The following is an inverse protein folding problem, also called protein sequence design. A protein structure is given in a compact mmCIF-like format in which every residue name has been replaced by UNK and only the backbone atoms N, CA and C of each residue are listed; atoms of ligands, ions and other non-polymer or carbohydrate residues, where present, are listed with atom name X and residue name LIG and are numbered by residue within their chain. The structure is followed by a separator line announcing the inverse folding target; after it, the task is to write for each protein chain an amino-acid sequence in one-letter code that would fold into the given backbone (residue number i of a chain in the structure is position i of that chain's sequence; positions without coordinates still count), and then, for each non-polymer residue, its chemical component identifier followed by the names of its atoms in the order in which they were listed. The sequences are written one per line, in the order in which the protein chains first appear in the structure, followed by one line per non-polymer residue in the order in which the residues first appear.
data_IF_533444677335
#
_entry.id   IF_533444677335
#
_cell.length_a   1.000
_cell.length_b   1.000
_cell.length_c   1.000
_cell.angle_alpha   90.00
_cell.angle_beta   90.00
_cell.angle_gamma   90.00
#
_symmetry.space_group_name_H-M   'P 1'
#
loop_
_entity.id
_entity.type
_entity.pdbx_description
1 polymer ?
#
# COMPACT_ATOMS: atom_id res chain seq x y z
N UNK A 1 12.59 12.68 -43.03
CA UNK A 1 11.79 11.58 -42.26
C UNK A 1 11.50 12.14 -41.32
N UNK A 2 9.77 12.45 -42.14
CA UNK A 2 8.64 13.17 -40.97
C UNK A 2 8.29 12.60 -39.97
N UNK A 3 8.56 13.06 -38.23
CA UNK A 3 8.17 12.26 -37.26
C UNK A 3 6.76 13.19 -37.40
N UNK A 4 5.11 12.43 -37.99
CA UNK A 4 4.25 13.05 -37.76
C UNK A 4 3.35 14.06 -36.02
N UNK A 5 3.46 15.30 -37.35
CA UNK A 5 2.90 16.11 -36.74
C UNK A 5 1.25 15.32 -35.75
N UNK A 6 1.43 14.83 -34.56
CA UNK A 6 -0.05 14.72 -34.57
C UNK A 6 -0.56 15.93 -33.17
N UNK A 7 -0.26 17.27 -33.48
CA UNK A 7 -1.16 18.09 -32.60
C UNK A 7 -2.38 18.96 -33.18
N UNK A 8 -2.74 18.57 -34.19
CA UNK A 8 -3.93 18.82 -34.68
C UNK A 8 -5.26 18.81 -35.11
N UNK A 9 -5.28 17.42 -33.92
CA UNK A 9 -6.61 16.68 -34.15
C UNK A 9 -7.35 16.66 -32.20
N UNK A 10 -6.86 17.49 -31.59
CA UNK A 10 -7.53 16.91 -30.12
C UNK A 10 -8.21 17.98 -29.56
N UNK A 11 -9.17 18.76 -30.16
CA UNK A 11 -9.86 19.55 -29.36
C UNK A 11 -11.30 18.80 -29.16
N UNK A 12 -11.73 17.75 -29.88
CA UNK A 12 -12.98 16.96 -29.89
C UNK A 12 -12.94 15.77 -29.33
N UNK A 13 -11.28 15.22 -29.14
CA UNK A 13 -11.39 13.98 -28.00
C UNK A 13 -11.28 14.04 -26.61
N UNK A 14 -10.38 15.57 -25.99
CA UNK A 14 -10.22 15.40 -24.60
C UNK A 14 -11.49 16.01 -23.87
N UNK A 15 -12.55 16.20 -24.42
CA UNK A 15 -13.49 16.16 -23.80
C UNK A 15 -14.47 14.81 -23.55
N UNK A 16 -14.04 14.09 -24.38
CA UNK A 16 -14.84 12.60 -24.26
C UNK A 16 -13.67 11.94 -22.94
N UNK A 17 -12.21 11.91 -23.33
CA UNK A 17 -11.43 11.43 -22.42
C UNK A 17 -11.92 11.82 -20.88
N UNK A 18 -12.00 12.63 -21.02
CA UNK A 18 -12.60 13.74 -19.69
C UNK A 18 -14.04 12.70 -18.59
N UNK A 19 -14.84 13.04 -19.68
CA UNK A 19 -16.26 12.18 -19.51
C UNK A 19 -15.73 10.66 -19.01
N UNK A 20 -15.09 10.36 -19.89
CA UNK A 20 -14.76 8.74 -19.74
C UNK A 20 -14.34 8.78 -18.57
N UNK A 21 -12.74 9.20 -17.57
CA UNK A 21 -12.57 9.41 -16.63
C UNK A 21 -13.23 9.26 -15.29
N UNK A 22 -14.36 10.72 -15.40
CA UNK A 22 -15.56 10.46 -14.47
C UNK A 22 -16.39 9.59 -14.56
N UNK A 23 -16.86 9.54 -15.95
CA UNK A 23 -17.61 7.69 -16.08
C UNK A 23 -17.46 6.61 -14.96
N UNK A 24 -15.99 6.30 -15.16
CA UNK A 24 -15.33 5.08 -14.38
C UNK A 24 -15.33 5.25 -13.19
N UNK A 25 -14.60 6.32 -12.66
CA UNK A 25 -14.85 6.66 -11.48
C UNK A 25 -16.15 6.36 -10.69
N UNK A 26 -16.85 7.22 -11.21
CA UNK A 26 -18.65 7.06 -10.71
C UNK A 26 -18.98 5.48 -10.26
N UNK A 27 -18.51 4.74 -11.45
CA UNK A 27 -18.75 3.29 -11.56
C UNK A 27 -17.71 2.34 -10.38
N UNK A 28 -16.67 2.96 -10.67
CA UNK A 28 -15.78 2.12 -9.68
C UNK A 28 -16.68 2.53 -8.23
N UNK A 29 -16.71 3.03 -7.77
CA UNK A 29 -17.66 3.46 -6.39
C UNK A 29 -18.60 2.76 -6.69
N UNK A 30 -19.81 3.10 -7.29
CA UNK A 30 -21.06 2.18 -6.95
C UNK A 30 -20.99 0.92 -6.59
N UNK A 31 -19.90 0.77 -7.69
CA UNK A 31 -19.44 -1.25 -7.69
C UNK A 31 -19.00 -1.68 -6.36
N UNK A 32 -17.65 -0.63 -5.60
CA UNK A 32 -17.85 -1.15 -3.92
C UNK A 32 -18.57 -0.86 -3.53
N UNK A 33 -19.48 0.07 -3.47
CA UNK A 33 -20.68 0.02 -2.86
C UNK A 33 -21.64 -1.27 -2.98
N UNK A 34 -22.05 -1.56 -4.42
CA UNK A 34 -22.86 -2.75 -4.40
C UNK A 34 -21.97 -4.25 -4.04
N UNK A 35 -20.63 -4.28 -4.13
CA UNK A 35 -20.32 -5.25 -3.04
C UNK A 35 -20.12 -5.68 -2.09
N UNK A 36 -19.52 -4.23 -1.25
CA UNK A 36 -19.87 -3.96 0.31
C UNK A 36 -20.79 -4.46 0.95
N UNK A 37 -22.16 -4.03 0.45
CA UNK A 37 -23.56 -4.76 0.64
C UNK A 37 -23.48 -5.78 0.65
N UNK A 38 -22.74 -6.63 -0.30
CA UNK A 38 -22.96 -8.48 0.07
C UNK A 38 -22.57 -9.13 1.67
N UNK A 39 -21.62 -7.89 1.73
CA UNK A 39 -21.27 -9.14 3.17
C UNK A 39 -21.11 -8.37 4.88
N UNK A 40 -21.47 -6.74 4.33
CA UNK A 40 -21.74 -5.34 5.42
C UNK A 40 -22.19 -5.65 6.84
N UNK A 41 -23.05 -6.98 6.54
CA UNK A 41 -23.72 -7.37 7.65
C UNK A 41 -23.50 -9.13 7.93
N UNK A 42 -22.43 -9.69 7.50
CA UNK A 42 -22.09 -10.97 7.48
C UNK A 42 -21.32 -11.20 8.45
N UNK A 43 -20.77 -10.29 8.82
CA UNK A 43 -19.27 -10.43 9.49
C UNK A 43 -18.96 -9.07 10.32
N UNK A 44 -19.19 -9.71 12.08
CA UNK A 44 -18.86 -9.20 12.91
C UNK A 44 -17.41 -9.56 14.16
N UNK A 45 -16.63 -9.13 13.71
CA UNK A 45 -15.05 -9.42 14.51
C UNK A 45 -15.05 -9.03 15.72
N UNK A 46 -14.14 -9.64 16.46
CA UNK A 46 -14.08 -9.67 18.47
C UNK A 46 -12.96 -7.93 17.95
N UNK A 47 -12.20 -7.60 17.04
CA UNK A 47 -11.24 -6.55 16.60
C UNK A 47 -12.70 -5.29 17.05
N UNK A 48 -13.89 -5.25 16.18
CA UNK A 48 -15.00 -4.27 16.26
C UNK A 48 -15.29 -4.13 17.87
N UNK A 49 -15.96 -5.39 18.27
CA UNK A 49 -15.82 -5.69 19.76
C UNK A 49 -15.38 -4.78 20.66
N UNK A 50 -13.45 -5.11 20.48
CA UNK A 50 -12.54 -4.52 21.40
C UNK A 50 -12.77 -2.96 21.30
N UNK A 51 -12.65 -2.41 19.80
CA UNK A 51 -12.98 -0.52 19.84
C UNK A 51 -14.43 -0.40 20.55
N UNK A 52 -14.93 -0.92 20.75
CA UNK A 52 -16.59 -0.67 20.98
C UNK A 52 -16.52 -0.51 22.82
N UNK A 53 -15.37 -1.55 22.79
CA UNK A 53 -15.07 -0.97 24.54
C UNK A 53 -14.62 -0.54 24.70
N UNK A 54 -13.31 -0.05 24.47
CA UNK A 54 -12.48 1.23 24.69
C UNK A 54 -12.83 2.45 24.35
N UNK A 55 -14.33 2.46 23.30
CA UNK A 55 -14.63 3.74 22.79
C UNK A 55 -15.30 3.90 23.80
N UNK A 56 -16.10 3.43 24.77
CA UNK A 56 -16.99 2.98 26.49
C UNK A 56 -16.10 3.38 27.26
N UNK A 57 -15.27 3.40 27.32
CA UNK A 57 -13.67 3.50 28.59
C UNK A 57 -13.75 4.82 28.20
N UNK A 58 -13.23 5.72 27.24
CA UNK A 58 -13.55 6.73 26.96
C UNK A 58 -14.57 7.77 26.89
N UNK A 59 -15.52 7.42 26.93
CA UNK A 59 -17.00 7.98 27.16
C UNK A 59 -16.76 8.11 28.93
N UNK A 60 -16.63 7.29 29.72
CA UNK A 60 -16.37 7.48 31.27
C UNK A 60 -15.40 8.22 31.21
N UNK A 61 -14.25 9.25 30.59
CA UNK A 61 -13.45 9.86 30.81
C UNK A 61 -12.07 9.31 31.16
N UNK A 62 -12.02 7.81 31.18
CA UNK A 62 -10.51 7.18 31.19
C UNK A 62 -9.86 7.47 30.12
N UNK A 63 -8.65 7.70 30.93
CA UNK A 63 -7.51 8.59 29.27
C UNK A 63 -6.44 6.51 29.38
N UNK A 64 -6.19 6.49 28.14
CA UNK A 64 -5.25 5.37 26.96
C UNK A 64 -4.49 5.19 27.99
N UNK A 65 -4.12 4.12 27.84
CA UNK A 65 -2.55 3.70 29.04
C UNK A 65 -2.08 4.33 30.21
N UNK A 66 -3.20 4.91 30.69
CA UNK A 66 -2.92 5.39 32.24
C UNK A 66 -3.75 4.54 32.97
N UNK A 67 -5.65 4.80 32.50
CA UNK A 67 -6.82 4.04 33.38
C UNK A 67 -6.87 2.99 32.63
N UNK A 68 -6.76 2.51 31.70
CA UNK A 68 -6.73 0.89 31.10
C UNK A 68 -5.29 1.01 30.48
N UNK A 69 -5.06 -0.63 29.98
CA UNK A 69 -4.16 -0.96 28.84
C UNK A 69 -4.74 -1.01 27.66
N UNK A 70 -4.01 -0.30 27.07
CA UNK A 70 -3.63 -0.45 25.26
C UNK A 70 -2.22 -0.44 24.39
N UNK A 71 -2.50 -1.45 23.75
CA UNK A 71 -1.24 -1.92 23.43
C UNK A 71 -0.43 -1.66 21.42
N UNK A 72 -1.24 -0.37 21.13
CA UNK A 72 -1.59 0.07 19.95
C UNK A 72 -1.42 1.85 19.88
N UNK A 73 -0.75 2.26 19.17
CA UNK A 73 -0.63 3.62 19.51
C UNK A 73 -2.08 4.57 19.19
N UNK A 74 -1.70 6.18 19.23
CA UNK A 74 -3.06 6.58 20.11
C UNK A 74 -3.92 7.10 18.68
N UNK A 75 -3.32 7.44 17.98
CA UNK A 75 -4.69 7.43 16.34
C UNK A 75 -5.74 6.66 15.86
N UNK A 76 -4.96 4.92 15.78
CA UNK A 76 -5.90 3.99 15.89
C UNK A 76 -6.61 4.56 16.54
N UNK A 77 -6.67 4.29 18.30
CA UNK A 77 -8.49 4.52 19.04
C UNK A 77 -9.36 5.81 18.76
N UNK A 78 -8.10 6.77 18.42
CA UNK A 78 -8.87 8.11 18.30
C UNK A 78 -9.93 8.26 16.92
N UNK A 79 -9.17 7.72 16.01
CA UNK A 79 -10.03 7.44 14.86
C UNK A 79 -11.37 6.25 14.89
N UNK A 80 -11.12 5.54 15.80
CA UNK A 80 -12.03 4.79 15.79
C UNK A 80 -13.18 5.30 16.92
N UNK A 81 -12.70 6.17 18.09
CA UNK A 81 -13.64 7.29 18.64
C UNK A 81 -14.36 7.87 18.22
N UNK A 82 -14.15 9.05 17.28
CA UNK A 82 -14.42 9.93 16.90
C UNK A 82 -15.50 9.39 15.88
N UNK A 83 -15.19 8.54 14.69
CA UNK A 83 -16.21 7.56 13.63
C UNK A 83 -17.27 7.00 14.78
N UNK A 84 -17.04 6.47 15.68
CA UNK A 84 -18.14 5.80 16.78
C UNK A 84 -18.91 6.90 17.27
N UNK A 85 -18.38 7.99 17.49
CA UNK A 85 -18.99 9.58 18.01
C UNK A 85 -20.14 9.73 16.67
N UNK A 86 -19.51 10.26 15.74
CA UNK A 86 -20.20 10.46 14.60
C UNK A 86 -21.36 9.09 13.51
N UNK A 87 -21.61 7.97 14.51
CA UNK A 87 -21.99 6.92 14.27
C UNK A 87 -23.55 7.14 14.97
N UNK A 88 -23.32 7.99 16.11
CA UNK A 88 -24.35 7.87 17.16
C UNK A 88 -24.71 7.00 17.86
N UNK A 89 -23.60 5.93 17.75
CA UNK A 89 -23.47 4.54 18.82
C UNK A 89 -24.48 3.39 17.54
N UNK A 90 -24.79 3.90 16.06
CA UNK A 90 -25.35 2.93 15.48
C UNK A 90 -23.90 2.24 14.67
N UNK A 91 -23.85 0.94 14.64
CA UNK A 91 -22.79 -0.22 14.12
C UNK A 91 -23.31 0.13 12.15
N UNK A 92 -23.87 0.24 11.94
CA UNK A 92 -24.17 0.19 10.56
C UNK A 92 -23.82 1.28 9.69
N UNK A 93 -23.90 2.78 10.68
CA UNK A 93 -23.94 4.07 10.35
C UNK A 93 -21.78 4.16 10.39
N UNK A 94 -21.86 3.35 11.54
CA UNK A 94 -20.07 3.30 12.05
C UNK A 94 -19.01 2.37 10.04
N UNK A 95 -20.06 1.34 10.19
CA UNK A 95 -19.68 0.72 8.77
C UNK A 95 -20.21 1.52 7.36
N UNK A 96 -20.77 2.68 7.70
CA UNK A 96 -20.49 3.22 6.27
C UNK A 96 -19.97 4.22 6.38
N UNK A 97 -19.08 4.65 7.39
CA UNK A 97 -17.80 5.22 7.37
C UNK A 97 -16.76 4.96 6.74
N UNK A 98 -16.38 3.50 7.12
CA UNK A 98 -15.54 2.28 6.87
C UNK A 98 -15.62 2.33 5.10
N UNK A 99 -16.79 2.25 4.68
CA UNK A 99 -17.46 2.27 3.27
C UNK A 99 -16.95 3.64 2.88
N UNK A 100 -16.75 4.78 2.99
CA UNK A 100 -16.56 5.89 2.31
C UNK A 100 -15.08 5.84 2.51
N UNK A 101 -14.27 5.41 3.81
CA UNK A 101 -13.00 5.15 3.30
C UNK A 101 -12.59 4.28 2.28
N UNK A 102 -13.30 3.65 2.48
CA UNK A 102 -12.35 2.61 1.11
C UNK A 102 -12.84 3.09 -0.13
N UNK A 103 -14.00 3.96 -0.31
CA UNK A 103 -14.06 4.20 -1.73
C UNK A 103 -13.13 5.59 -1.92
N UNK A 104 -12.66 6.09 -1.00
CA UNK A 104 -11.79 6.74 -0.50
C UNK A 104 -10.32 6.52 -1.86
N UNK A 105 -10.15 5.48 -0.55
CA UNK A 105 -9.09 4.31 -1.11
C UNK A 105 -8.95 4.24 -2.59
N UNK A 106 -9.91 3.59 -2.96
CA UNK A 106 -9.94 3.12 -4.34
C UNK A 106 -10.06 4.06 -5.55
N UNK A 107 -11.08 5.33 -5.11
CA UNK A 107 -10.75 6.78 -6.34
C UNK A 107 -8.96 6.93 -6.08
N UNK A 108 -8.74 7.22 -5.10
CA UNK A 108 -7.61 7.86 -5.21
C UNK A 108 -6.24 6.95 -5.85
N UNK A 109 -6.30 5.69 -5.50
CA UNK A 109 -5.50 4.97 -6.43
C UNK A 109 -5.98 4.42 -8.21
N UNK A 110 -7.17 4.73 -8.08
CA UNK A 110 -7.65 4.76 -9.53
C UNK A 110 -7.10 6.27 -10.55
N UNK A 111 -7.05 6.93 -9.78
CA UNK A 111 -6.60 8.61 -10.43
C UNK A 111 -5.36 8.64 -10.36
N UNK A 112 -4.63 7.96 -9.66
CA UNK A 112 -3.08 7.79 -9.78
C UNK A 112 -2.99 6.64 -11.26
N UNK A 113 -3.17 5.47 -11.35
CA UNK A 113 -3.66 4.67 -12.34
C UNK A 113 -3.63 5.20 -13.76
N UNK A 114 -4.87 5.93 -13.82
CA UNK A 114 -5.48 6.64 -15.51
C UNK A 114 -4.82 7.47 -15.30
N UNK A 115 -3.23 8.33 -14.67
CA UNK A 115 -2.07 8.54 -15.44
C UNK A 115 -1.52 7.84 -16.67
N UNK A 116 -1.54 6.84 -16.41
CA UNK A 116 -0.77 5.61 -17.05
C UNK A 116 -1.46 5.02 -17.99
N UNK A 117 -2.57 4.33 -17.28
CA UNK A 117 -3.67 2.82 -18.48
C UNK A 117 -4.75 3.83 -18.58
N UNK A 118 -5.56 3.21 -19.22
CA UNK A 118 -6.73 3.75 -19.72
C UNK A 118 -7.64 3.51 -18.59
N UNK A 119 -8.53 4.72 -18.48
CA UNK A 119 -9.93 3.95 -17.71
C UNK A 119 -10.49 2.94 -17.36
N UNK A 120 -10.52 2.30 -18.20
CA UNK A 120 -11.14 0.64 -18.17
C UNK A 120 -10.32 0.29 -17.08
N UNK A 121 -9.26 0.36 -17.74
CA UNK A 121 -8.34 -0.80 -17.14
C UNK A 121 -7.95 -0.53 -15.84
N UNK A 122 -7.77 0.61 -15.52
CA UNK A 122 -7.64 1.24 -14.15
C UNK A 122 -8.98 0.93 -12.96
N UNK A 123 -10.19 0.94 -13.71
CA UNK A 123 -11.01 0.49 -13.22
C UNK A 123 -11.79 -0.80 -12.92
N UNK A 124 -11.00 -1.77 -13.78
CA UNK A 124 -11.15 -3.45 -13.37
C UNK A 124 -9.91 -3.33 -12.66
N UNK A 125 -8.73 -3.06 -12.71
CA UNK A 125 -7.49 -3.21 -11.25
C UNK A 125 -7.55 -2.91 -10.13
N UNK A 126 -8.70 -1.40 -9.66
CA UNK A 126 -9.15 -1.17 -8.61
C UNK A 126 -10.14 -1.86 -7.95
N UNK A 127 -11.16 -1.97 -8.76
CA UNK A 127 -11.98 -3.03 -8.40
C UNK A 127 -11.87 -4.12 -7.76
N UNK A 128 -10.88 -5.13 -8.57
CA UNK A 128 -10.34 -6.63 -8.28
C UNK A 128 -9.28 -6.17 -7.39
N UNK A 129 -8.63 -4.89 -7.21
CA UNK A 129 -8.02 -5.00 -5.98
C UNK A 129 -8.81 -4.82 -4.80
N UNK A 130 -10.32 -3.83 -4.86
CA UNK A 130 -11.01 -4.02 -3.73
C UNK A 130 -11.54 -5.64 -3.21
N UNK A 131 -11.66 -6.29 -4.33
CA UNK A 131 -12.64 -7.57 -3.95
C UNK A 131 -11.51 -8.37 -3.31
N UNK A 132 -9.92 -8.53 -3.95
CA UNK A 132 -9.25 -9.35 -3.74
C UNK A 132 -8.79 -8.71 -2.21
N UNK A 133 -8.35 -7.99 -1.97
CA UNK A 133 -7.97 -7.00 -0.35
C UNK A 133 -9.23 -7.52 0.73
N UNK A 134 -10.65 -7.49 0.40
CA UNK A 134 -11.69 -8.24 1.22
C UNK A 134 -11.26 -9.90 1.20
N UNK A 135 -10.63 -10.41 0.07
CA UNK A 135 -10.55 -11.89 0.47
C UNK A 135 -9.25 -12.33 1.93
N UNK A 136 -8.51 -11.27 2.22
CA UNK A 136 -7.85 -11.26 3.12
C UNK A 136 -8.75 -10.88 4.45
N UNK A 137 -7.93 -12.02 5.40
CA UNK A 137 -8.70 -11.55 6.93
C UNK A 137 -8.13 -10.61 7.91
N UNK A 138 -7.65 -9.70 7.29
CA UNK A 138 -7.20 -8.60 7.74
C UNK A 138 -8.23 -7.09 7.17
N UNK A 139 -9.22 -7.43 6.50
CA UNK A 139 -9.75 -6.50 5.34
C UNK A 139 -11.29 -6.92 6.45
N UNK A 140 -11.47 -6.32 7.90
CA UNK A 140 -12.56 -6.19 8.83
C UNK A 140 -13.15 -4.77 8.54
N UNK A 141 -14.23 -4.85 8.47
CA UNK A 141 -15.36 -3.75 7.84
C UNK A 141 -15.28 -2.36 8.86
N UNK A 142 -14.56 -2.61 10.08
CA UNK A 142 -14.45 -1.53 11.11
C UNK A 142 -13.60 -1.28 12.19
N UNK A 143 -11.56 -2.15 11.37
CA UNK A 143 -10.50 -2.05 12.20
C UNK A 143 -9.76 -1.15 11.44
N UNK A 144 -8.41 -0.54 12.12
CA UNK A 144 -7.82 0.51 11.59
C UNK A 144 -6.78 -0.22 10.65
N UNK A 145 -7.10 -1.15 9.95
CA UNK A 145 -6.00 -1.60 9.02
C UNK A 145 -7.13 -0.43 7.74
N UNK A 146 -7.90 -0.28 7.73
CA UNK A 146 -9.15 0.49 6.71
C UNK A 146 -8.16 2.17 6.41
N UNK A 147 -7.83 2.74 7.60
CA UNK A 147 -7.37 4.05 7.83
C UNK A 147 -5.62 3.93 7.23
N UNK A 148 -5.55 2.24 7.58
CA UNK A 148 -3.81 2.30 7.23
C UNK A 148 -3.46 2.91 5.88
N UNK A 149 -4.55 2.05 5.61
CA UNK A 149 -4.63 1.62 4.11
C UNK A 149 -5.08 3.00 3.35
N UNK A 150 -5.75 4.01 3.73
CA UNK A 150 -5.82 5.23 3.41
C UNK A 150 -4.45 6.36 3.18
N UNK A 151 -3.93 6.02 4.40
CA UNK A 151 -2.71 6.20 4.48
C UNK A 151 -1.26 6.16 3.69
N UNK A 152 -1.44 5.21 3.33
CA UNK A 152 -0.73 4.64 2.36
C UNK A 152 -1.27 5.32 0.81
N UNK A 153 -2.05 5.09 0.46
CA UNK A 153 -2.89 5.86 -0.69
C UNK A 153 -2.66 7.41 -0.86
N UNK A 154 -2.87 8.07 0.33
CA UNK A 154 -2.33 9.51 0.34
C UNK A 154 -0.86 9.86 0.13
N UNK A 155 0.02 8.97 1.15
CA UNK A 155 1.62 8.76 0.83
C UNK A 155 1.97 9.15 -0.79
N UNK A 156 1.59 7.65 -1.64
CA UNK A 156 1.75 7.53 -2.88
C UNK A 156 0.79 8.55 -3.75
N UNK A 157 0.06 9.00 -2.81
CA UNK A 157 -0.40 10.76 -3.89
C UNK A 157 0.64 11.60 -3.86
N UNK A 158 0.67 12.11 -2.80
CA UNK A 158 1.67 13.13 -1.90
C UNK A 158 3.25 13.03 -3.09
N UNK A 159 3.51 11.68 -2.74
CA UNK A 159 4.86 11.31 -4.02
C UNK A 159 5.26 11.87 -5.02
N UNK A 160 3.89 11.01 -5.66
CA UNK A 160 3.76 11.60 -6.99
C UNK A 160 3.65 13.36 -7.21
N UNK A 161 2.62 13.98 -6.24
CA UNK A 161 2.41 15.84 -6.27
C UNK A 161 4.25 16.34 -6.28
N UNK A 162 4.87 15.63 -5.00
CA UNK A 162 6.24 15.77 -4.83
C UNK A 162 6.92 15.77 -6.29
N UNK A 163 7.13 14.84 -7.03
CA UNK A 163 7.94 14.32 -7.96
C UNK A 163 7.31 15.49 -9.38
N UNK A 164 6.08 15.68 -9.58
CA UNK A 164 5.54 16.47 -10.28
C UNK A 164 5.75 18.18 -10.04
N UNK A 165 6.34 18.41 -8.83
CA UNK A 165 6.91 19.96 -8.28
C UNK A 165 8.40 19.71 -7.95
N UNK A 166 9.04 18.60 -8.53
CA UNK A 166 10.63 18.75 -8.06
C UNK A 166 11.28 19.78 -8.47
N UNK A 167 10.93 20.57 -9.48
CA UNK A 167 11.69 21.94 -10.04
C UNK A 167 10.83 23.31 -9.04
N UNK A 168 9.48 23.12 -8.65
CA UNK A 168 9.01 24.41 -8.51
C UNK A 168 9.24 24.18 -6.38
N UNK A 169 10.27 25.37 -5.94
CA UNK A 169 10.76 24.92 -4.76
C UNK A 169 9.44 24.87 -3.56
N UNK A 170 8.77 25.94 -3.58
CA UNK A 170 7.46 26.26 -2.84
C UNK A 170 6.59 25.12 -2.69
N UNK A 171 6.49 24.31 -3.94
CA UNK A 171 5.21 23.29 -3.77
C UNK A 171 5.67 21.96 -3.10
N UNK A 172 7.26 21.50 -4.10
CA UNK A 172 7.90 20.75 -3.50
C UNK A 172 7.89 20.20 -2.09
N UNK A 173 8.60 21.65 -1.43
CA UNK A 173 8.55 21.51 -0.11
C UNK A 173 7.19 21.07 0.98
N UNK A 174 6.57 21.88 0.36
CA UNK A 174 4.80 21.82 0.96
C UNK A 174 4.06 20.43 0.68
N UNK A 175 4.88 19.74 -0.48
CA UNK A 175 4.41 18.20 -0.39
C UNK A 175 5.14 17.39 0.30
N UNK A 176 6.33 17.69 0.72
CA UNK A 176 7.22 17.24 1.53
C UNK A 176 6.77 17.10 2.93
N UNK A 177 6.17 18.62 3.37
CA UNK A 177 5.51 18.63 4.75
C UNK A 177 4.38 17.45 4.56
N UNK A 178 3.80 17.73 3.72
CA UNK A 178 2.12 16.74 3.69
C UNK A 178 2.92 15.17 3.78
N UNK A 179 3.79 14.81 2.91
CA UNK A 179 4.23 13.55 3.12
C UNK A 179 4.55 13.54 4.61
N UNK A 180 5.37 14.14 5.39
CA UNK A 180 5.57 13.93 6.58
C UNK A 180 4.39 13.54 7.70
N UNK A 181 3.85 14.77 7.71
CA UNK A 181 2.43 14.68 8.34
C UNK A 181 1.52 13.29 8.25
N UNK A 182 1.26 13.33 7.04
CA UNK A 182 0.83 11.37 6.26
C UNK A 182 1.82 10.31 7.23
N UNK A 183 2.57 10.78 7.16
CA UNK A 183 3.71 9.58 7.65
C UNK A 183 4.14 9.47 9.59
N UNK A 184 3.54 10.42 10.18
CA UNK A 184 3.60 10.60 11.27
C UNK A 184 2.49 10.49 11.97
N UNK A 185 1.63 10.62 10.68
CA UNK A 185 -0.37 9.99 11.41
C UNK A 185 -0.04 8.16 11.59
N UNK A 186 0.51 7.67 10.00
CA UNK A 186 0.68 6.04 10.08
C UNK A 186 1.59 5.84 11.75
N UNK A 187 2.69 6.29 12.49
CA UNK A 187 3.15 6.02 13.16
C UNK A 187 2.39 6.53 14.89
N UNK A 188 1.27 7.06 14.28
CA UNK A 188 0.34 6.84 15.43
C UNK A 188 -0.99 5.72 15.47
N UNK A 189 -0.61 5.32 13.92
CA UNK A 189 -1.39 4.13 13.96
C UNK A 189 -0.76 2.62 14.36
N UNK A 190 -0.11 2.22 13.79
CA UNK A 190 0.90 0.92 13.88
C UNK A 190 2.29 0.74 13.46
N UNK A 191 2.80 0.35 14.12
CA UNK A 191 4.73 1.12 14.55
C UNK A 191 5.23 0.27 13.35
N UNK A 192 5.30 -0.98 13.03
CA UNK A 192 5.83 -1.69 11.91
C UNK A 192 5.65 -1.37 10.40
N UNK A 193 4.43 -0.16 10.34
CA UNK A 193 4.13 -0.27 8.83
C UNK A 193 4.96 1.46 8.85
N UNK A 194 5.02 2.10 9.60
CA UNK A 194 5.67 3.48 9.71
C UNK A 194 6.86 3.41 8.81
N UNK A 195 8.07 1.77 9.77
CA UNK A 195 9.00 1.63 8.57
C UNK A 195 8.95 1.01 7.90
N UNK A 196 8.39 0.05 7.22
CA UNK A 196 7.96 -0.05 5.73
C UNK A 196 7.22 0.94 4.74
N UNK A 197 6.63 2.25 5.31
CA UNK A 197 6.81 3.16 4.52
C UNK A 197 7.92 4.21 4.82
N UNK A 198 8.64 4.68 5.08
CA UNK A 198 9.60 5.29 5.88
C UNK A 198 10.94 4.53 4.94
N UNK A 199 11.02 3.40 4.55
CA UNK A 199 11.99 2.41 3.97
C UNK A 199 11.59 2.94 2.66
N UNK A 200 10.35 2.71 2.20
CA UNK A 200 9.60 3.22 0.72
C UNK A 200 10.24 4.16 0.47
N UNK A 201 9.81 5.44 1.38
CA UNK A 201 10.34 6.76 0.80
C UNK A 201 11.60 6.92 0.79
N UNK A 202 12.27 6.35 1.80
CA UNK A 202 14.14 6.37 2.05
C UNK A 202 14.26 6.16 0.58
N UNK A 203 14.24 4.67 0.34
CA UNK A 203 15.00 4.77 -1.13
C UNK A 203 14.26 5.12 -2.52
N UNK A 204 13.07 5.27 -2.52
CA UNK A 204 12.73 6.31 -3.42
C UNK A 204 13.36 7.54 -3.44
N UNK A 205 13.85 8.52 -2.56
CA UNK A 205 14.86 9.57 -2.52
C UNK A 205 16.08 9.57 -2.39
N UNK A 206 16.51 8.08 -2.31
CA UNK A 206 17.80 7.86 -2.59
C UNK A 206 18.03 7.84 -3.95
N UNK A 207 16.61 7.09 -4.89
CA UNK A 207 16.93 6.54 -6.14
C UNK A 207 16.92 7.83 -7.14
N UNK A 208 16.13 8.98 -6.48
CA UNK A 208 15.84 10.58 -6.96
C UNK A 208 17.60 11.46 -7.05
N UNK A 209 18.41 10.56 -5.75
CA UNK A 209 19.25 11.82 -6.03
C UNK A 209 20.43 10.80 -6.87
N UNK A 210 20.56 9.68 -6.66
CA UNK A 210 21.16 9.15 -7.41
C UNK A 210 20.90 9.28 -9.20
N UNK A 211 19.79 9.49 -9.77
CA UNK A 211 19.41 10.12 -10.43
C UNK A 211 19.75 11.58 -10.82
N UNK A 212 20.34 12.09 -10.03
CA UNK A 212 20.33 13.65 -10.04
C UNK A 212 19.56 14.20 -10.13
N UNK A 213 18.20 13.83 -9.88
CA UNK A 213 16.80 14.79 -10.03
C UNK A 213 16.12 15.48 -9.14
N UNK A 214 16.88 15.13 -8.01
CA UNK A 214 16.57 16.33 -6.76
C UNK A 214 18.38 16.17 -6.04
N UNK A 215 19.08 17.79 -6.25
CA UNK A 215 20.14 17.65 -5.99
C UNK A 215 20.12 18.11 -4.02
N UNK A 216 18.93 18.22 -3.59
CA UNK A 216 18.74 19.02 -2.38
C UNK A 216 18.55 17.71 -1.18
N UNK A 217 18.29 16.83 -1.37
CA UNK A 217 18.08 15.62 -0.72
C UNK A 217 18.23 16.04 0.89
N UNK A 218 18.81 16.67 1.81
CA UNK A 218 19.13 17.04 3.12
C UNK A 218 18.00 18.00 3.52
N UNK A 219 17.38 18.72 2.67
CA UNK A 219 16.49 19.63 2.18
C UNK A 219 15.63 19.33 2.76
N UNK A 220 15.36 18.18 1.45
CA UNK A 220 13.90 17.60 1.75
C UNK A 220 13.38 16.65 2.50
N UNK A 221 14.08 16.12 2.92
CA UNK A 221 14.48 15.14 4.45
C UNK A 221 14.17 16.20 5.52
N UNK A 222 14.30 17.30 5.49
CA UNK A 222 14.53 17.89 6.75
C UNK A 222 13.01 18.42 6.82
N UNK A 223 12.37 18.78 5.65
CA UNK A 223 10.78 19.13 5.70
C UNK A 223 9.81 18.04 5.58
N UNK A 224 10.23 16.28 5.34
CA UNK A 224 9.74 15.52 6.05
C UNK A 224 9.62 15.02 7.20
N UNK A 225 10.96 15.37 7.89
CA UNK A 225 10.83 15.66 9.27
C UNK A 225 10.33 16.23 10.39
N UNK A 226 10.16 17.75 9.75
CA UNK A 226 9.26 18.60 10.25
C UNK A 226 7.60 18.47 9.63
N UNK A 227 7.48 17.67 8.53
CA UNK A 227 5.55 17.54 8.84
C UNK A 227 5.65 16.26 9.31
N UNK A 228 6.08 15.30 9.89
CA UNK A 228 6.20 14.42 10.75
C UNK A 228 5.76 14.65 12.46
N UNK A 229 6.83 15.90 12.60
CA UNK A 229 6.75 16.10 14.38
C UNK A 229 5.38 16.80 14.62
N UNK A 230 4.77 17.42 13.53
CA UNK A 230 3.37 18.03 13.98
C UNK A 230 2.71 16.81 14.58
N UNK A 231 1.74 16.02 13.71
CA UNK A 231 0.91 14.55 14.83
C UNK A 231 1.48 14.29 16.19
N UNK A 232 3.05 13.77 15.91
CA UNK A 232 3.33 13.32 16.83
C UNK A 232 3.95 14.49 18.22
N UNK A 233 3.65 15.63 18.14
CA UNK A 233 4.03 16.76 19.15
C UNK A 233 2.58 16.88 19.83
N UNK A 234 1.24 16.76 18.90
CA UNK A 234 0.03 17.19 19.00
C UNK A 234 -0.45 15.98 20.10
N UNK A 235 0.00 14.67 19.31
CA UNK A 235 0.03 12.92 20.56
C UNK A 235 0.59 13.63 21.71
N UNK A 236 2.05 13.54 21.47
CA UNK A 236 2.88 14.05 22.71
C UNK A 236 2.12 14.44 23.65
N UNK A 237 1.88 16.03 23.22
CA UNK A 237 1.38 16.93 24.18
C UNK A 237 -0.16 16.31 25.03
N UNK A 238 -0.83 15.88 23.98
CA UNK A 238 -2.16 15.29 25.59
C UNK A 238 -1.59 14.33 26.46
N UNK A 239 -0.77 12.95 25.39
CA UNK A 239 -0.33 11.88 26.48
C UNK A 239 0.89 12.77 28.14
N UNK A 240 1.01 13.98 27.74
CA UNK A 240 2.02 14.40 28.67
C UNK A 240 0.94 15.22 29.42
N UNK A 241 0.30 15.89 29.20
CA UNK A 241 -1.06 16.64 29.59
C UNK A 241 -2.18 15.69 30.86
N UNK A 242 -1.70 14.33 30.15
CA UNK A 242 -2.65 13.50 30.88
C UNK A 242 -1.94 12.45 31.83
N UNK A 243 -0.55 12.77 32.06
CA UNK A 243 0.28 11.73 32.66
C UNK A 243 0.37 10.18 32.24
N UNK A 244 0.26 10.28 30.91
CA UNK A 244 -0.20 8.78 30.35
C UNK A 244 1.26 8.85 29.40
N UNK A 245 2.19 9.57 29.05
CA UNK A 245 3.61 9.55 28.41
C UNK A 245 4.42 8.64 28.95
N UNK A 246 4.34 8.14 30.20
CA UNK A 246 5.57 6.75 30.64
C UNK A 246 4.60 5.58 30.01
N UNK A 247 3.50 5.34 30.29
CA UNK A 247 2.41 4.07 30.51
C UNK A 247 2.67 3.83 28.61
N UNK A 248 2.40 5.24 28.26
CA UNK A 248 2.22 4.77 26.41
C UNK A 248 3.80 4.04 26.02
N UNK A 249 4.87 4.64 26.48
CA UNK A 249 6.22 4.41 26.42
C UNK A 249 6.21 2.42 26.78
N UNK A 250 5.93 2.37 27.81
CA UNK A 250 5.81 0.81 28.35
C UNK A 250 4.79 0.20 27.54
N UNK A 251 4.01 -0.38 27.37
CA UNK A 251 3.17 -0.63 26.81
C UNK A 251 3.05 -1.08 25.40
N UNK A 252 3.30 0.23 24.75
CA UNK A 252 3.17 0.11 22.80
C UNK A 252 4.63 -0.19 22.77
N UNK A 253 6.19 -0.08 23.24
CA UNK A 253 7.15 -0.14 22.99
C UNK A 253 8.11 -0.97 23.35
N UNK A 254 7.75 -1.36 24.92
CA UNK A 254 8.47 -2.21 25.80
C UNK A 254 7.44 -4.08 26.36
N UNK A 255 6.42 -3.56 26.68
CA UNK A 255 5.55 -4.99 27.21
C UNK A 255 5.08 -5.55 25.02
N UNK A 256 6.01 -5.71 24.87
CA UNK A 256 6.05 -6.38 23.44
C UNK A 256 6.35 -7.87 23.31
N UNK A 257 5.57 -8.50 24.47
CA UNK A 257 5.62 -10.21 24.31
C UNK A 257 5.51 -10.90 23.11
N UNK A 258 4.63 -10.39 22.29
CA UNK A 258 3.93 -10.77 21.57
C UNK A 258 4.71 -10.24 20.13
N UNK A 259 5.35 -9.31 19.99
CA UNK A 259 5.51 -8.90 18.55
C UNK A 259 7.18 -8.61 17.82
N UNK A 260 8.15 -9.20 18.95
CA UNK A 260 9.29 -9.21 18.32
C UNK A 260 10.12 -7.95 18.72
N UNK A 261 11.33 -7.89 18.72
CA UNK A 261 12.00 -6.69 18.22
C UNK A 261 11.23 -5.94 17.08
N UNK A 262 12.00 -4.58 16.81
CA UNK A 262 11.61 -3.91 15.70
C UNK A 262 13.43 -4.41 14.80
N UNK A 263 14.12 -5.41 15.34
CA UNK A 263 15.09 -5.68 14.23
C UNK A 263 14.31 -7.03 13.43
N UNK A 264 13.80 -8.13 14.16
CA UNK A 264 12.92 -9.00 14.00
C UNK A 264 11.82 -8.53 12.90
N UNK A 265 11.28 -7.76 13.27
CA UNK A 265 9.88 -6.99 12.64
C UNK A 265 10.32 -6.60 10.70
N UNK A 266 11.65 -6.38 11.28
CA UNK A 266 11.79 -5.86 9.71
C UNK A 266 12.77 -6.77 8.81
N UNK A 267 14.39 -7.33 9.61
CA UNK A 267 15.14 -8.31 8.89
C UNK A 267 14.48 -9.28 9.28
N UNK A 268 13.77 -10.06 10.33
CA UNK A 268 13.74 -11.08 10.81
C UNK A 268 12.63 -12.09 9.90
N UNK A 269 11.74 -11.44 9.69
CA UNK A 269 10.54 -11.59 8.40
C UNK A 269 10.82 -11.59 6.94
N UNK A 270 11.79 -10.90 6.69
CA UNK A 270 12.20 -10.76 5.33
C UNK A 270 13.65 -11.99 5.51
N UNK A 271 14.60 -11.74 6.22
CA UNK A 271 15.47 -13.18 6.01
C UNK A 271 14.28 -14.44 6.38
N UNK A 272 13.32 -14.30 6.89
CA UNK A 272 12.50 -15.89 6.88
C UNK A 272 11.68 -16.08 5.59
N UNK A 273 10.95 -14.74 4.78
CA UNK A 273 10.73 -15.09 3.60
C UNK A 273 11.30 -15.16 2.23
N UNK A 274 13.09 -14.27 2.50
CA UNK A 274 13.63 -15.06 1.45
C UNK A 274 14.17 -16.47 1.78
N UNK A 275 14.36 -16.91 3.23
CA UNK A 275 14.80 -18.00 3.28
C UNK A 275 13.84 -19.55 2.99
N UNK A 276 12.57 -18.83 3.13
CA UNK A 276 11.61 -19.93 2.48
C UNK A 276 11.27 -19.57 1.66
N UNK A 277 11.27 -18.75 0.92
CA UNK A 277 11.40 -18.63 -0.54
C UNK A 277 12.31 -18.30 -1.55
N UNK A 278 13.75 -18.65 -0.94
CA UNK A 278 14.98 -18.39 -1.69
C UNK A 278 14.74 -18.77 -3.22
N UNK A 279 14.40 -20.32 -3.51
CA UNK A 279 14.66 -20.98 -4.93
C UNK A 279 13.40 -20.55 -5.78
N UNK A 280 12.14 -20.01 -5.35
CA UNK A 280 11.25 -19.33 -6.08
C UNK A 280 11.47 -17.75 -6.77
N UNK A 281 12.02 -17.40 -5.91
CA UNK A 281 13.28 -15.62 -6.32
C UNK A 281 14.12 -16.40 -7.06
N UNK A 282 15.27 -17.20 -6.68
CA UNK A 282 16.05 -17.56 -7.67
C UNK A 282 15.83 -17.91 -9.15
N UNK A 283 14.50 -18.40 -8.72
CA UNK A 283 13.70 -19.14 -10.38
C UNK A 283 13.48 -17.74 -11.27
N UNK A 284 12.84 -16.56 -10.67
CA UNK A 284 12.33 -15.20 -11.01
C UNK A 284 13.83 -14.76 -11.79
N UNK A 285 14.91 -14.57 -11.02
CA UNK A 285 15.69 -13.97 -11.25
C UNK A 285 16.54 -14.66 -12.74
N UNK A 286 16.41 -16.01 -12.69
CA UNK A 286 17.23 -16.52 -13.66
C UNK A 286 16.04 -16.31 -15.10
N UNK A 287 14.68 -16.44 -14.87
CA UNK A 287 13.76 -16.42 -16.07
C UNK A 287 13.83 -14.99 -16.61
N UNK A 288 14.25 -14.21 -15.70
CA UNK A 288 14.51 -12.58 -16.11
C UNK A 288 15.65 -12.27 -17.19
N UNK A 289 16.67 -13.05 -16.20
CA UNK A 289 17.95 -12.81 -17.09
C UNK A 289 17.80 -13.56 -18.68
N UNK A 290 17.13 -15.27 -18.76
CA UNK A 290 17.00 -15.33 -19.49
C UNK A 290 16.45 -14.58 -20.51
N UNK A 291 14.80 -14.14 -20.09
CA UNK A 291 14.74 -13.30 -21.25
C UNK A 291 15.48 -12.00 -21.60
N UNK A 292 16.33 -11.41 -20.57
CA UNK A 292 16.67 -10.46 -20.86
C UNK A 292 18.08 -10.74 -22.09
N UNK A 293 18.89 -11.81 -21.94
CA UNK A 293 19.73 -12.51 -22.88
C UNK A 293 19.17 -12.75 -24.24
N UNK A 294 18.00 -13.14 -24.43
CA UNK A 294 17.33 -13.60 -24.99
C UNK A 294 17.09 -12.41 -26.23
N UNK A 295 16.52 -11.58 -25.61
CA UNK A 295 16.04 -10.43 -26.51
C UNK A 295 17.51 -9.73 -27.20
N UNK A 296 18.63 -10.08 -27.09
CA UNK A 296 19.71 -9.69 -27.44
C UNK A 296 20.26 -10.45 -28.33
N UNK A 297 20.08 -10.40 -29.53
CA UNK A 297 20.08 -10.99 -31.21
C UNK A 297 21.78 -11.86 -31.20
N UNK A 298 22.42 -11.62 -29.84
CA UNK A 298 24.05 -12.26 -30.12
C UNK A 298 23.79 -13.72 -29.81
N UNK A 299 24.37 -14.51 -30.65
CA UNK A 299 24.91 -16.24 -30.72
C UNK A 299 24.98 -16.52 -29.50
N UNK A 300 26.21 -16.23 -29.03
CA UNK A 300 26.64 -16.46 -27.70
C UNK A 300 25.73 -16.18 -26.59
N UNK A 301 24.82 -14.80 -26.53
CA UNK A 301 23.90 -14.82 -25.43
C UNK A 301 22.42 -15.66 -25.50
N UNK A 302 21.90 -16.18 -26.60
CA UNK A 302 21.10 -17.09 -26.81
C UNK A 302 21.05 -18.26 -26.33
N UNK A 303 22.43 -18.96 -26.25
CA UNK A 303 22.89 -19.90 -25.08
C UNK A 303 23.00 -19.83 -23.97
N UNK A 304 23.52 -18.63 -23.06
CA UNK A 304 23.14 -18.29 -21.62
C UNK A 304 21.81 -18.43 -21.85
N UNK A 305 20.69 -17.36 -22.32
CA UNK A 305 19.29 -17.52 -22.15
C UNK A 305 19.35 -18.64 -21.92
N UNK A 306 19.33 -20.00 -22.63
CA UNK A 306 18.88 -21.08 -22.40
C UNK A 306 19.35 -21.93 -21.30
N UNK A 307 20.34 -21.54 -20.84
CA UNK A 307 21.37 -21.72 -19.06
C UNK A 307 20.30 -21.34 -18.08
N UNK A 308 19.98 -19.85 -18.32
CA UNK A 308 19.04 -19.36 -17.54
C UNK A 308 18.04 -19.72 -17.31
N UNK A 309 17.25 -20.21 -18.30
CA UNK A 309 16.16 -20.89 -19.01
C UNK A 309 15.65 -21.89 -17.95
N UNK A 310 16.47 -23.15 -18.08
CA UNK A 310 17.19 -24.42 -17.10
C UNK A 310 16.96 -24.00 -15.75
N UNK A 311 17.91 -22.87 -15.56
CA UNK A 311 18.49 -23.00 -13.62
C UNK A 311 16.59 -22.74 -13.12
N UNK A 312 16.09 -21.13 -14.07
CA UNK A 312 14.56 -20.80 -13.73
C UNK A 312 13.80 -22.09 -13.51
N UNK A 313 13.90 -23.24 -14.65
CA UNK A 313 12.78 -23.79 -14.35
C UNK A 313 13.29 -25.21 -13.20
N UNK A 314 14.60 -25.38 -12.91
CA UNK A 314 14.64 -26.43 -11.63
C UNK A 314 14.64 -25.98 -10.62
N UNK A 315 14.89 -24.75 -10.53
CA UNK A 315 14.66 -23.80 -8.75
C UNK A 315 13.48 -23.31 -9.09
N UNK A 316 12.43 -23.49 -9.61
CA UNK A 316 10.66 -23.37 -9.92
C UNK A 316 9.94 -24.39 -9.12
N UNK A 317 10.31 -25.55 -10.34
CA UNK A 317 10.00 -26.50 -9.60
C UNK A 317 10.69 -26.83 -8.31
N UNK A 318 11.57 -26.90 -8.13
CA UNK A 318 11.90 -27.21 -6.57
C UNK A 318 11.09 -26.47 -5.26
N UNK A 319 10.77 -25.15 -5.83
CA UNK A 319 10.21 -24.25 -4.82
C UNK A 319 8.30 -24.62 -4.72
N UNK A 320 8.21 -25.02 -6.01
CA UNK A 320 6.69 -25.21 -5.97
C UNK A 320 6.37 -26.64 -5.32
N UNK A 321 7.16 -27.83 -5.55
CA UNK A 321 7.18 -29.43 -4.79
C UNK A 321 7.14 -28.75 -3.38
N UNK A 322 7.64 -28.27 -2.88
CA UNK A 322 8.04 -27.48 -1.66
C UNK A 322 6.52 -26.23 -0.47
N UNK A 323 5.76 -26.09 -1.44
CA UNK A 323 4.78 -24.84 -1.19
C UNK A 323 3.42 -25.74 -1.46
N UNK A 324 3.27 -26.79 -1.14
CA UNK A 324 1.51 -27.32 -1.14
C UNK A 324 0.56 -27.31 -2.50
N UNK A 325 -0.25 -28.10 -2.41
CA UNK A 325 -1.08 -28.23 -3.34
C UNK A 325 -1.63 -27.09 -4.13
N UNK A 326 -2.13 -25.95 -3.58
CA UNK A 326 -3.22 -24.49 -3.88
C UNK A 326 -1.68 -23.57 -4.68
N UNK A 327 -0.26 -23.75 -4.48
CA UNK A 327 0.29 -23.09 -5.19
C UNK A 327 0.87 -23.85 -6.29
N UNK A 328 1.16 -25.29 -6.56
CA UNK A 328 1.12 -26.32 -7.38
C UNK A 328 -0.02 -25.68 -8.66
N UNK A 329 -1.10 -25.46 -8.20
CA UNK A 329 -1.82 -25.37 -9.32
C UNK A 329 -2.24 -24.13 -9.97
N UNK A 330 -1.95 -22.95 -9.46
CA UNK A 330 -1.94 -21.61 -9.37
C UNK A 330 -0.61 -21.26 -10.67
N UNK A 331 0.51 -21.89 -9.90
CA UNK A 331 2.28 -21.63 -10.75
C UNK A 331 1.96 -22.90 -12.13
N UNK A 332 0.86 -23.99 -11.88
CA UNK A 332 1.22 -24.76 -13.60
C UNK A 332 -0.27 -23.75 -14.45
N UNK A 333 -0.90 -23.22 -13.87
CA UNK A 333 -1.67 -22.27 -14.57
C UNK A 333 -0.97 -21.32 -15.33
N UNK A 334 -0.06 -20.53 -14.93
CA UNK A 334 0.88 -19.54 -14.86
C UNK A 334 1.73 -20.04 -15.64
N UNK A 335 2.80 -21.27 -15.77
CA UNK A 335 3.60 -22.21 -16.46
C UNK A 335 2.52 -22.23 -17.97
N UNK A 336 1.34 -22.66 -18.10
CA UNK A 336 0.71 -23.21 -19.22
C UNK A 336 0.40 -21.80 -19.35
N UNK A 337 0.22 -20.42 -18.99
CA UNK A 337 -0.23 -19.37 -19.98
C UNK A 337 1.08 -18.50 -20.80
N UNK A 338 2.11 -19.03 -19.64
CA UNK A 338 3.30 -18.24 -20.14
C UNK A 338 3.99 -19.34 -21.43
N UNK A 339 3.79 -20.60 -21.48
CA UNK A 339 3.74 -21.88 -22.34
C UNK A 339 3.20 -21.33 -23.67
N UNK A 340 1.75 -21.01 -23.71
CA UNK A 340 0.64 -20.88 -24.11
C UNK A 340 1.04 -19.25 -25.44
N UNK A 341 1.53 -18.12 -24.08
CA UNK A 341 1.81 -17.21 -25.02
C UNK A 341 3.35 -16.93 -25.26
N UNK A 342 4.15 -18.00 -25.33
CA UNK A 342 5.09 -18.08 -25.85
C UNK A 342 5.48 -19.01 -27.42
N UNK A 343 4.23 -20.09 -27.32
CA UNK A 343 3.90 -21.18 -28.65
C UNK A 343 3.23 -20.13 -29.55
N UNK A 344 2.32 -19.03 -29.18
CA UNK A 344 1.39 -18.41 -29.76
C UNK A 344 1.85 -17.27 -30.49
N UNK A 345 3.15 -16.91 -29.82
CA UNK A 345 4.59 -16.00 -30.21
C UNK A 345 5.38 -16.40 -31.32
N UNK A 346 5.54 -17.81 -31.19
CA UNK A 346 6.67 -18.68 -31.88
C UNK A 346 5.67 -18.74 -33.62
N UNK A 347 4.21 -19.37 -33.35
CA UNK A 347 3.56 -19.32 -34.78
C UNK A 347 3.30 -17.71 -36.00
N UNK A 348 3.68 -16.97 -35.28
CA UNK A 348 3.94 -15.54 -35.96
C UNK A 348 4.74 -14.75 -36.68
N UNK A 349 5.72 -15.79 -36.80
CA UNK A 349 7.38 -15.04 -37.67
C UNK A 349 7.04 -16.57 -38.15
#
# INVERSE_FOLDING_TARGET
MNCLNLRSIVKKGDLSLKKKKVFFGILLALFVILYNFIWIDKTFTMSEGWAQFYNGLLDQGKIPYRDFYFHLPPLNLLNDYIIWKLSFGYFIIYRMWRLAERILIVEIMYYLLIKKVKPSIAFVGCFMGAVFGSATVFDLGGDYNQLQQLLIALIAYTLIKYIENIKIPKKKYGWCIATGIIGGLMFLTKQPLVLASLVCFGIMMVFLWILKIDKNIFRTIFFVVLGASIPLCIAGAYLINNNAIHDFIYQVFQDTGSKGSLYEIVFGRILTTIKNNIFGILSLIFCILSYYMYINQNQIRKNYAFMFGILGGIFGSYYIWNTGDVAKRVILFFLLMTLLVSFLTLNNI
#
